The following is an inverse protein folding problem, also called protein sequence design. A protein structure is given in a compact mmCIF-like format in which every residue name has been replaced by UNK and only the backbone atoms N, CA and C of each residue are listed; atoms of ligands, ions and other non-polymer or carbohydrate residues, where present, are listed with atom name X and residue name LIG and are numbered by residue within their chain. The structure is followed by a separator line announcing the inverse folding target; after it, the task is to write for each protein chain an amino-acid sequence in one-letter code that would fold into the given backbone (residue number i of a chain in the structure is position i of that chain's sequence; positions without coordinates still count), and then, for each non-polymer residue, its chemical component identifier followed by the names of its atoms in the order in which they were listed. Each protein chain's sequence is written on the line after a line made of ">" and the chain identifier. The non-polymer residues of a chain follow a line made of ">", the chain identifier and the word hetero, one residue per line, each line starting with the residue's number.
data_IF_169850319226
#
_entry.id   IF_169850319226
#
_cell.length_a   1.000
_cell.length_b   1.000
_cell.length_c   1.000
_cell.angle_alpha   90.00
_cell.angle_beta   90.00
_cell.angle_gamma   90.00
#
_symmetry.space_group_name_H-M   'P 1'
#
loop_
_entity.id
_entity.type
_entity.pdbx_description
1 polymer ?
#
# COMPACT_ATOMS: atom_id res chain seq x y z
N UNK A 1 9.66 0.03 -1.43
CA UNK A 1 8.28 0.60 -1.93
C UNK A 1 8.28 0.26 -3.32
N UNK A 2 6.67 0.47 -3.86
CA UNK A 2 6.65 0.42 -4.96
C UNK A 2 6.04 1.91 -5.42
N UNK A 3 6.26 2.01 -6.93
CA UNK A 3 5.88 3.27 -7.64
C UNK A 3 5.03 3.98 -7.44
N UNK A 4 4.62 5.08 -7.15
CA UNK A 4 3.01 5.36 -6.98
C UNK A 4 2.19 4.93 -8.28
N UNK A 5 2.61 4.16 -9.52
CA UNK A 5 2.18 3.96 -10.78
C UNK A 5 1.66 2.58 -9.97
N UNK A 6 2.58 1.61 -9.88
CA UNK A 6 2.18 0.51 -9.28
C UNK A 6 1.12 0.26 -8.01
N UNK A 7 0.97 0.98 -7.16
CA UNK A 7 0.04 0.59 -6.23
C UNK A 7 -1.19 0.64 -6.70
N UNK A 8 -1.99 -0.81 -5.77
CA UNK A 8 -3.66 -0.78 -6.21
C UNK A 8 -3.98 0.38 -6.12
N UNK A 9 -5.06 0.50 -6.82
CA UNK A 9 -6.22 1.62 -6.57
C UNK A 9 -7.67 1.15 -5.65
N UNK A 10 -7.66 -0.31 -5.85
CA UNK A 10 -8.82 -0.88 -4.89
C UNK A 10 -8.57 -1.87 -3.80
N UNK A 11 -8.53 -1.97 -2.62
CA UNK A 11 -8.37 -3.01 -2.06
C UNK A 11 -9.36 -3.25 -0.59
N UNK A 12 -9.78 -4.37 -0.10
CA UNK A 12 -10.75 -4.41 1.24
C UNK A 12 -9.64 -4.15 2.26
N UNK A 13 -10.74 -3.32 2.81
CA UNK A 13 -10.17 -3.31 4.67
C UNK A 13 -10.87 -3.37 5.02
N UNK A 14 -10.38 -3.34 6.91
CA UNK A 14 -11.00 -3.92 8.34
C UNK A 14 -10.81 -5.42 8.02
N UNK A 15 -10.08 -5.93 7.37
CA UNK A 15 -9.37 -7.55 7.79
C UNK A 15 -8.62 -7.20 9.10
N UNK A 16 -8.76 -8.19 9.71
CA UNK A 16 -8.12 -8.50 11.41
C UNK A 16 -6.48 -9.15 11.06
N UNK A 17 -6.43 -9.78 9.62
CA UNK A 17 -4.99 -10.67 9.21
C UNK A 17 -3.67 -9.50 9.20
N UNK A 18 -2.99 -9.63 9.81
CA UNK A 18 -1.58 -8.87 9.35
C UNK A 18 -0.51 -9.60 8.66
N UNK A 19 0.58 -8.88 8.29
CA UNK A 19 1.08 -9.83 7.16
C UNK A 19 2.55 -9.47 7.55
N UNK A 20 3.29 -10.45 8.17
CA UNK A 20 4.65 -9.51 8.79
C UNK A 20 5.50 -9.23 7.92
N UNK A 21 5.41 -9.58 6.73
CA UNK A 21 6.83 -9.99 5.50
C UNK A 21 6.69 -8.77 4.99
N UNK A 22 5.26 -8.30 4.42
CA UNK A 22 4.81 -6.81 3.60
C UNK A 22 4.54 -5.93 4.56
N UNK A 23 4.32 -6.36 6.16
CA UNK A 23 4.12 -5.33 6.85
C UNK A 23 3.29 -4.62 6.46
N UNK A 24 1.98 -4.92 6.69
CA UNK A 24 0.68 -4.74 6.02
C UNK A 24 -0.54 -5.17 7.02
N UNK A 25 -1.73 -5.05 7.12
CA UNK A 25 -2.85 -6.05 6.81
C UNK A 25 -3.48 -6.37 5.26
N UNK A 26 -3.58 -7.80 4.90
CA UNK A 26 -3.82 -9.05 4.37
C UNK A 26 -5.55 -8.21 3.95
N UNK A 27 -5.25 -7.82 2.06
CA UNK A 27 -6.23 -7.01 1.41
C UNK A 27 -7.27 -7.60 0.40
N UNK A 28 -7.07 -9.44 0.34
CA UNK A 28 -7.49 -9.39 -0.22
C UNK A 28 -9.65 -10.12 -0.16
N UNK A 29 -9.52 -9.82 1.21
CA UNK A 29 -10.85 -10.13 1.75
C UNK A 29 -10.78 -9.44 2.98
N UNK A 30 -12.27 -8.38 3.23
CA UNK A 30 -12.67 -7.33 4.32
C UNK A 30 -14.41 -7.04 4.07
N UNK A 31 -14.83 -7.01 4.99
CA UNK A 31 -16.07 -6.22 5.08
C UNK A 31 -16.54 -4.68 4.28
N UNK A 32 -15.10 -4.01 3.53
CA UNK A 32 -16.01 -3.26 2.99
C UNK A 32 -14.88 -2.71 1.96
N UNK A 33 -15.24 -2.15 0.81
CA UNK A 33 -13.67 -2.14 -0.43
C UNK A 33 -13.12 -0.72 -0.48
N UNK A 34 -12.33 -0.26 -0.51
CA UNK A 34 -11.79 1.25 -0.28
C UNK A 34 -11.17 1.07 -1.89
N UNK A 35 -11.32 2.48 -2.36
CA UNK A 35 -11.17 2.80 -3.40
C UNK A 35 -10.65 4.16 -4.13
N UNK A 36 -9.28 4.52 -4.90
CA UNK A 36 -8.70 5.66 -5.25
C UNK A 36 -9.39 6.18 -6.03
N UNK A 37 -10.44 5.66 -6.94
CA UNK A 37 -10.69 6.27 -8.35
C UNK A 37 -12.41 5.82 -8.22
N UNK A 38 -13.42 6.87 -8.52
CA UNK A 38 -14.51 6.78 -8.71
C UNK A 38 -15.46 6.22 -9.88
N UNK A 39 -16.64 5.88 -10.65
CA UNK A 39 -16.48 5.26 -11.17
C UNK A 39 -16.61 5.69 -12.96
N UNK A 40 -16.12 6.94 -12.86
CA UNK A 40 -16.30 7.96 -13.70
C UNK A 40 -14.14 8.03 -13.73
N UNK A 41 -13.32 7.22 -13.29
CA UNK A 41 -12.11 7.14 -12.99
C UNK A 41 -11.24 8.72 -12.23
N UNK A 42 -12.07 9.45 -11.67
CA UNK A 42 -11.36 10.42 -10.84
C UNK A 42 -10.95 10.30 -9.59
N UNK A 43 -10.00 10.92 -9.14
CA UNK A 43 -9.57 10.11 -7.60
C UNK A 43 -10.41 11.12 -6.77
N UNK A 44 -11.31 9.76 -5.56
CA UNK A 44 -12.44 10.14 -4.49
C UNK A 44 -11.27 11.10 -4.08
N UNK A 45 -11.87 12.63 -3.44
CA UNK A 45 -11.84 13.60 -2.92
C UNK A 45 -10.64 12.66 -1.15
N UNK A 46 -9.57 12.98 -0.86
CA UNK A 46 -9.05 12.26 0.22
C UNK A 46 -7.95 10.83 -0.08
N UNK A 47 -8.66 9.85 -1.09
CA UNK A 47 -8.33 8.65 -1.36
C UNK A 47 -7.10 8.25 -2.28
N UNK A 48 -6.32 9.67 -2.45
CA UNK A 48 -5.17 9.78 -3.44
C UNK A 48 -4.01 9.06 -3.02
N UNK A 49 -3.64 7.74 -3.66
CA UNK A 49 -2.31 6.72 -3.17
C UNK A 49 -0.74 7.27 -3.90
N UNK A 50 -1.22 8.65 -4.26
CA UNK A 50 -0.04 9.12 -5.30
C UNK A 50 0.90 9.87 -3.87
N UNK A 51 1.79 10.33 -4.54
CA UNK A 51 2.97 10.65 -3.50
C UNK A 51 3.86 9.93 -3.04
N UNK A 52 5.23 10.52 -2.31
CA UNK A 52 6.29 9.75 -1.82
C UNK A 52 6.81 9.04 -2.99
N UNK A 53 7.31 9.60 -4.05
CA UNK A 53 7.71 9.10 -4.89
C UNK A 53 9.34 8.51 -4.40
N UNK A 54 10.03 9.30 -3.85
CA UNK A 54 11.43 8.95 -3.16
C UNK A 54 11.28 7.29 -2.39
N UNK A 55 12.34 7.14 -2.87
CA UNK A 55 12.85 5.39 -2.41
C UNK A 55 11.92 4.19 -3.00
N UNK A 56 11.60 4.49 -4.07
CA UNK A 56 10.44 3.49 -4.61
C UNK A 56 11.65 3.23 -5.74
N UNK A 57 12.61 3.52 -5.98
CA UNK A 57 14.23 2.92 -7.02
C UNK A 57 15.09 2.16 -6.35
N UNK A 58 14.89 2.01 -4.80
CA UNK A 58 15.86 0.38 -4.28
C UNK A 58 15.32 -1.03 -4.71
N UNK A 59 16.68 -1.63 -4.88
CA UNK A 59 16.08 -2.91 -5.18
C UNK A 59 15.78 -3.42 -4.01
N UNK A 60 15.09 -4.69 -4.29
CA UNK A 60 14.45 -5.63 -3.12
C UNK A 60 15.25 -5.93 -1.92
N UNK A 61 17.05 -5.87 -1.57
CA UNK A 61 17.73 -6.46 -1.03
C UNK A 61 17.93 -4.95 0.05
N UNK A 62 17.74 -3.44 -0.86
CA UNK A 62 17.38 -2.57 0.22
C UNK A 62 16.24 -2.56 0.46
N UNK A 63 15.37 -2.85 0.02
CA UNK A 63 13.62 -2.32 0.75
C UNK A 63 13.59 -3.33 1.91
N UNK A 64 13.88 -4.73 2.01
CA UNK A 64 13.80 -5.82 2.89
C UNK A 64 14.48 -5.25 3.68
N UNK A 65 16.06 -4.71 3.83
CA UNK A 65 16.51 -4.06 5.31
C UNK A 65 16.10 -2.66 5.86
N UNK A 66 15.26 -2.25 4.92
CA UNK A 66 14.49 -1.11 5.61
C UNK A 66 13.69 -1.77 6.04
N UNK A 67 12.74 -2.52 5.89
CA UNK A 67 11.47 -2.95 6.45
C UNK A 67 11.94 -3.66 7.84
N UNK A 68 12.67 -4.52 8.17
CA UNK A 68 13.58 -5.01 9.17
C UNK A 68 14.28 -4.11 10.23
N UNK A 69 14.12 -2.86 9.40
CA UNK A 69 14.76 -1.83 10.64
C UNK A 69 13.79 -1.57 11.46
N UNK A 70 12.74 -0.88 10.22
CA UNK A 70 11.44 -0.38 11.17
C UNK A 70 10.25 -1.11 11.80
N UNK A 71 10.85 -2.60 11.67
CA UNK A 71 10.34 -3.99 13.32
C UNK A 71 10.90 -3.40 14.39
N UNK A 72 12.47 -2.49 14.22
CA UNK A 72 12.82 -2.70 15.63
C UNK A 72 12.33 -1.31 16.34
N UNK A 73 11.61 -0.78 15.82
CA UNK A 73 11.34 0.84 16.52
C UNK A 73 10.29 0.78 17.20
#
# INVERSE_FOLDING_TARGET
>A
MKKPSERVASFHVGAREFDPVEVGFVTDAGPSEFRVLDAEGNIVPGNSNRGHPFGTGMNDAKKRALIEYMKML
#
